data_IF_215354908777
#
_entry.id   IF_215354908777
#
_cell.length_a   1.000
_cell.length_b   1.000
_cell.length_c   1.000
_cell.angle_alpha   90.00
_cell.angle_beta   90.00
_cell.angle_gamma   90.00
#
_symmetry.space_group_name_H-M   'P 1'
#
loop_
_entity.id
_entity.type
_entity.pdbx_description
1 polymer ?
#
# COMPACT_ATOMS: atom_id res chain seq x y z
N UNK A 1 9.98 -26.76 13.35
CA UNK A 1 8.79 -26.17 12.78
C UNK A 1 9.02 -24.45 12.39
N UNK A 2 9.38 -24.30 11.30
CA UNK A 2 9.72 -23.17 10.90
C UNK A 2 8.29 -22.56 10.03
N UNK A 3 7.19 -21.88 11.61
CA UNK A 3 5.97 -21.26 10.85
C UNK A 3 6.31 -19.79 10.49
N UNK A 4 7.45 -18.95 11.13
CA UNK A 4 7.06 -17.88 10.80
C UNK A 4 7.37 -17.07 9.06
N UNK A 5 8.19 -18.05 8.68
CA UNK A 5 8.36 -18.22 7.37
C UNK A 5 7.45 -17.78 6.17
N UNK A 6 7.24 -18.99 6.64
CA UNK A 6 5.30 -19.27 5.40
C UNK A 6 4.34 -18.10 5.68
N UNK A 7 4.15 -17.95 6.94
CA UNK A 7 3.57 -16.41 7.39
C UNK A 7 3.93 -14.93 6.30
N UNK A 8 5.48 -14.95 6.65
CA UNK A 8 5.71 -14.04 5.71
C UNK A 8 5.22 -13.59 3.98
N UNK A 9 5.59 -14.96 3.53
CA UNK A 9 5.48 -15.02 1.48
C UNK A 9 3.43 -14.70 1.96
N UNK A 10 2.79 -15.37 2.47
CA UNK A 10 1.23 -15.44 2.16
C UNK A 10 0.88 -13.84 2.70
N UNK A 11 1.25 -13.32 3.54
CA UNK A 11 1.08 -11.71 3.68
C UNK A 11 1.95 -10.34 2.39
N UNK A 12 2.80 -10.51 1.74
CA UNK A 12 3.38 -10.26 0.65
C UNK A 12 2.61 -10.58 -0.57
N UNK A 13 2.47 -11.74 -0.95
CA UNK A 13 0.88 -12.01 -1.62
C UNK A 13 -0.12 -11.84 -1.54
N UNK A 14 -0.80 -11.27 -0.47
CA UNK A 14 -1.99 -10.65 0.03
C UNK A 14 -1.97 -9.34 -0.23
N UNK A 15 -0.36 -8.70 -0.03
CA UNK A 15 -0.26 -7.07 0.11
C UNK A 15 -0.13 -6.96 -1.59
N UNK A 16 0.29 -7.79 -2.42
CA UNK A 16 0.47 -7.80 -3.89
C UNK A 16 -0.55 -8.04 -4.73
N UNK A 17 -1.95 -8.75 -4.20
CA UNK A 17 -2.87 -8.59 -4.75
C UNK A 17 -3.87 -7.56 -4.61
N UNK A 18 -3.41 -6.56 -3.84
CA UNK A 18 -3.93 -4.97 -4.17
C UNK A 18 -3.93 -4.04 -4.51
N UNK A 19 -4.33 -3.88 -5.84
CA UNK A 19 -4.28 -2.98 -6.98
C UNK A 19 -3.77 -1.62 -6.27
N UNK A 20 -4.21 -1.06 -4.98
CA UNK A 20 -3.77 0.11 -4.26
C UNK A 20 -2.89 0.11 -3.98
N UNK A 21 -1.99 -1.13 -2.96
CA UNK A 21 -0.87 -1.15 -2.55
C UNK A 21 0.01 -1.58 -3.29
N UNK A 22 -0.18 -2.04 -4.86
CA UNK A 22 0.59 -2.35 -5.76
C UNK A 22 1.06 -1.21 -6.50
N UNK A 23 -0.22 -0.43 -6.68
CA UNK A 23 0.48 1.04 -7.31
C UNK A 23 1.04 2.26 -6.18
N UNK A 24 0.47 1.67 -4.68
CA UNK A 24 1.49 3.02 -3.98
C UNK A 24 3.06 2.47 -3.93
N UNK A 25 2.96 1.18 -3.84
CA UNK A 25 4.54 0.64 -3.91
C UNK A 25 5.37 0.85 -5.77
N UNK A 26 4.90 0.97 -6.68
CA UNK A 26 5.35 1.31 -7.73
C UNK A 26 5.38 2.81 -7.51
N UNK A 27 4.67 3.60 -6.77
CA UNK A 27 4.71 4.97 -6.81
C UNK A 27 6.19 5.05 -6.08
N UNK A 28 5.93 4.82 -5.03
CA UNK A 28 7.17 4.96 -4.23
C UNK A 28 8.85 4.50 -4.92
N UNK A 29 8.81 3.48 -5.64
CA UNK A 29 10.27 2.83 -6.34
C UNK A 29 10.15 3.87 -7.44
N UNK A 30 9.18 4.35 -8.19
CA UNK A 30 9.32 5.25 -9.13
C UNK A 30 9.41 6.57 -8.51
N UNK A 31 9.05 7.26 -7.45
CA UNK A 31 9.20 8.70 -7.34
C UNK A 31 9.73 9.14 -6.11
N UNK A 32 10.07 7.78 -5.14
CA UNK A 32 10.55 7.86 -3.60
C UNK A 32 9.59 8.07 -3.05
N UNK A 33 10.32 8.46 -1.76
CA UNK A 33 9.30 9.02 -0.70
C UNK A 33 8.55 9.84 -0.79
N UNK A 34 7.38 9.40 -0.78
CA UNK A 34 6.06 10.86 -1.03
C UNK A 34 5.34 10.82 0.67
N UNK A 35 5.22 12.13 0.63
CA UNK A 35 4.13 12.69 1.65
C UNK A 35 2.50 11.50 1.54
N UNK A 36 1.63 11.74 3.16
CA UNK A 36 0.52 10.84 2.75
C UNK A 36 -0.57 11.82 1.82
N UNK A 37 -0.42 12.86 1.65
CA UNK A 37 -1.36 13.63 0.85
C UNK A 37 -0.70 13.56 -0.71
N UNK A 38 0.51 14.01 -0.87
CA UNK A 38 1.04 13.60 -2.36
C UNK A 38 0.72 11.93 -3.00
N UNK A 39 1.07 10.98 -2.31
CA UNK A 39 0.55 9.80 -2.44
C UNK A 39 -0.63 9.94 -2.95
N UNK A 40 -1.55 10.95 -2.02
CA UNK A 40 -3.22 10.92 -2.82
C UNK A 40 -3.63 11.30 -3.80
N UNK A 41 -2.92 12.21 -4.40
CA UNK A 41 -2.35 13.14 -5.15
C UNK A 41 -2.36 12.08 -7.00
N UNK A 42 -0.72 12.04 -6.30
CA UNK A 42 -0.23 11.02 -7.55
C UNK A 42 -1.62 9.73 -8.05
N UNK A 43 -1.85 8.90 -6.90
CA UNK A 43 -3.23 8.07 -7.19
C UNK A 43 -4.33 8.60 -7.26
N UNK A 44 -4.66 9.93 -7.58
CA UNK A 44 -5.71 10.47 -7.92
C UNK A 44 -7.19 9.73 -7.13
N UNK A 45 -6.52 9.84 -5.79
CA UNK A 45 -7.84 9.71 -4.46
C UNK A 45 -8.68 10.63 -4.03
N UNK A 46 -9.99 10.64 -3.68
CA UNK A 46 -10.74 11.92 -3.32
C UNK A 46 -9.91 12.01 -1.59
N UNK A 47 -9.64 13.32 -0.95
CA UNK A 47 -9.30 12.67 0.33
C UNK A 47 -10.95 13.01 1.22
N UNK A 48 -11.61 13.80 0.66
CA UNK A 48 -12.86 13.25 2.00
C UNK A 48 -13.39 12.05 1.86
N UNK A 49 -13.23 11.00 0.84
CA UNK A 49 -13.99 9.90 0.49
C UNK A 49 -12.94 8.69 1.17
N UNK A 50 -12.06 9.05 0.16
CA UNK A 50 -10.90 7.71 0.08
C UNK A 50 -9.97 7.69 1.25
N UNK A 51 -9.58 8.73 2.18
CA UNK A 51 -8.71 8.85 2.99
C UNK A 51 -8.80 7.60 4.17
N UNK A 52 -9.76 7.32 4.33
CA UNK A 52 -10.19 6.66 5.49
C UNK A 52 -9.48 4.72 5.51
N UNK A 53 -10.17 4.65 3.79
CA UNK A 53 -9.49 3.54 3.15
C UNK A 53 -8.26 3.36 2.99
N UNK A 54 -7.64 4.73 2.55
CA UNK A 54 -6.02 4.21 1.85
C UNK A 54 -5.47 4.08 3.37
N UNK A 55 -5.64 5.22 4.13
CA UNK A 55 -4.81 4.73 5.39
C UNK A 55 -4.90 3.10 6.02
N UNK A 56 -5.97 2.51 5.90
CA UNK A 56 -6.44 1.05 6.21
C UNK A 56 -5.19 0.38 5.23
N UNK A 57 -4.77 0.83 4.25
CA UNK A 57 -3.77 -0.14 3.76
C UNK A 57 -2.38 0.22 3.64
N UNK A 58 -2.17 1.49 4.79
CA UNK A 58 -0.66 1.80 5.57
C UNK A 58 -0.64 0.52 6.99
N UNK A 59 -1.97 0.77 7.88
CA UNK A 59 -1.41 -0.30 8.50
C UNK A 59 -1.45 -1.24 8.92
N UNK A 60 -1.48 -2.21 7.70
CA UNK A 60 -1.75 -3.76 7.83
C UNK A 60 -0.76 -4.12 6.51
#
# INVERSE_FOLDING_TARGET
MPKRRRQSGVKVLKAASSSLRMQLLITLVEKGPQSYTDLMKVLKLNPSRDAGRFAYHLKY
#
